data_IF_845277103246
#
_entry.id   IF_845277103246
#
_cell.length_a   1.000
_cell.length_b   1.000
_cell.length_c   1.000
_cell.angle_alpha   90.00
_cell.angle_beta   90.00
_cell.angle_gamma   90.00
#
_symmetry.space_group_name_H-M   'P 1'
#
loop_
_entity.id
_entity.type
_entity.pdbx_description
1 polymer ?
#
# COMPACT_ATOMS: atom_id res chain seq x y z
N UNK A 1 89.17 4.42 -29.00
CA UNK A 1 87.99 4.22 -28.65
C UNK A 1 87.48 5.15 -27.72
N UNK A 2 86.28 5.28 -27.97
CA UNK A 2 85.23 6.14 -26.91
C UNK A 2 84.79 7.40 -27.83
N UNK A 3 83.41 7.47 -28.21
CA UNK A 3 82.87 7.96 -29.17
C UNK A 3 81.24 7.97 -28.75
N UNK A 4 80.16 8.61 -27.97
CA UNK A 4 78.72 8.45 -28.11
C UNK A 4 78.11 7.28 -27.18
N UNK A 5 78.17 7.52 -26.06
CA UNK A 5 76.89 7.40 -25.47
C UNK A 5 75.98 8.20 -24.69
N UNK A 6 76.43 9.33 -24.61
CA UNK A 6 75.60 10.30 -24.21
C UNK A 6 74.09 10.88 -24.51
N UNK A 7 74.33 10.87 -26.10
CA UNK A 7 73.15 11.58 -26.57
C UNK A 7 72.41 10.39 -26.66
N UNK A 8 72.18 9.41 -26.66
CA UNK A 8 70.77 8.04 -26.30
C UNK A 8 70.34 8.11 -25.40
N UNK A 9 71.13 8.22 -24.24
CA UNK A 9 70.66 8.21 -22.42
C UNK A 9 69.87 9.39 -22.30
N UNK A 10 70.13 10.89 -22.98
CA UNK A 10 69.09 11.85 -23.38
C UNK A 10 67.69 11.97 -23.68
N UNK A 11 67.58 11.44 -25.02
CA UNK A 11 67.02 10.53 -26.18
C UNK A 11 66.07 10.04 -25.44
N UNK A 12 66.61 9.12 -24.25
CA UNK A 12 65.92 7.66 -23.44
C UNK A 12 64.65 8.41 -22.86
N UNK A 13 65.56 9.27 -21.85
CA UNK A 13 64.61 10.36 -20.53
C UNK A 13 63.87 11.02 -21.56
N UNK A 14 64.28 12.05 -22.20
CA UNK A 14 63.34 12.67 -23.13
C UNK A 14 61.78 12.14 -23.20
N UNK A 15 62.21 11.25 -24.56
CA UNK A 15 61.14 10.67 -24.88
C UNK A 15 60.58 9.80 -23.58
N UNK A 16 60.60 9.08 -22.52
CA UNK A 16 60.09 8.52 -20.89
C UNK A 16 59.33 9.95 -20.28
N UNK A 17 60.27 11.54 -20.24
CA UNK A 17 58.96 12.28 -19.84
C UNK A 17 57.95 12.79 -20.98
N UNK A 18 58.06 12.91 -22.24
CA UNK A 18 57.29 13.08 -23.31
C UNK A 18 55.63 11.88 -23.21
N UNK A 19 56.48 10.79 -22.61
CA UNK A 19 55.16 9.49 -22.33
C UNK A 19 54.51 10.01 -21.04
N UNK A 20 55.44 10.28 -20.50
CA UNK A 20 54.42 10.36 -18.75
C UNK A 20 53.62 11.32 -19.39
N UNK A 21 54.07 12.91 -19.47
CA UNK A 21 53.28 14.14 -19.68
C UNK A 21 52.23 14.15 -20.77
N UNK A 22 52.42 12.83 -21.51
CA UNK A 22 51.06 12.60 -22.50
C UNK A 22 50.05 11.82 -21.72
N UNK A 23 50.54 11.04 -21.30
CA UNK A 23 49.82 10.31 -20.35
C UNK A 23 49.06 10.91 -19.17
N UNK A 24 49.64 12.03 -18.65
CA UNK A 24 48.95 12.57 -17.54
C UNK A 24 48.14 13.49 -18.17
N UNK A 25 48.53 13.95 -19.16
CA UNK A 25 47.29 15.25 -19.77
C UNK A 25 46.30 13.76 -20.12
N UNK A 26 46.19 12.71 -20.75
CA UNK A 26 45.01 11.74 -21.17
C UNK A 26 44.25 11.57 -20.02
N UNK A 27 44.89 11.61 -18.70
CA UNK A 27 44.30 11.34 -17.42
C UNK A 27 43.44 12.40 -17.06
N UNK A 28 43.64 13.65 -16.95
CA UNK A 28 43.49 14.86 -16.73
C UNK A 28 42.21 15.29 -17.62
N UNK A 29 42.05 14.85 -19.29
CA UNK A 29 41.26 15.11 -20.06
C UNK A 29 39.70 13.83 -19.31
N UNK A 30 40.10 12.82 -19.79
CA UNK A 30 39.44 11.76 -19.21
C UNK A 30 38.59 12.01 -17.68
N UNK A 31 39.17 12.35 -17.06
CA UNK A 31 38.32 12.55 -15.30
C UNK A 31 37.49 13.95 -15.52
N UNK A 32 38.32 14.68 -16.15
CA UNK A 32 37.00 15.72 -16.41
C UNK A 32 36.03 15.74 -17.77
N UNK A 33 36.08 14.67 -18.95
CA UNK A 33 34.71 14.21 -19.54
C UNK A 33 33.72 13.74 -18.27
N UNK A 34 34.87 12.66 -17.39
CA UNK A 34 33.60 11.58 -16.76
C UNK A 34 32.71 12.23 -15.83
N UNK A 35 33.59 13.37 -15.38
CA UNK A 35 32.57 14.36 -14.42
C UNK A 35 31.90 15.30 -14.95
N UNK A 36 32.14 15.81 -15.61
CA UNK A 36 30.59 16.04 -16.72
C UNK A 36 29.80 15.81 -17.26
N UNK A 37 29.91 14.39 -17.61
CA UNK A 37 28.93 12.92 -18.29
C UNK A 37 28.52 13.18 -16.62
N UNK A 38 29.01 12.72 -15.35
CA UNK A 38 28.41 12.29 -14.23
C UNK A 38 27.23 13.10 -13.58
N UNK A 39 27.37 14.80 -14.16
CA UNK A 39 26.93 15.87 -13.25
C UNK A 39 25.39 15.67 -14.62
N UNK A 40 25.88 15.72 -15.79
CA UNK A 40 24.94 15.65 -16.72
C UNK A 40 23.55 14.59 -16.67
N UNK A 41 23.98 13.52 -15.77
CA UNK A 41 23.26 11.96 -15.49
C UNK A 41 22.84 12.55 -14.58
N UNK A 42 22.92 13.57 -13.18
CA UNK A 42 22.49 13.92 -12.33
C UNK A 42 21.05 15.02 -12.56
N UNK A 43 21.71 16.08 -13.20
CA UNK A 43 21.05 16.91 -13.84
C UNK A 43 19.76 16.29 -14.53
N UNK A 44 19.81 15.11 -14.98
CA UNK A 44 18.53 14.56 -15.83
C UNK A 44 18.18 14.16 -15.25
N UNK A 45 18.71 13.53 -14.03
CA UNK A 45 17.58 12.75 -12.76
C UNK A 45 16.53 13.90 -12.29
N UNK A 46 17.42 14.49 -11.77
CA UNK A 46 16.89 15.66 -10.86
C UNK A 46 15.62 16.34 -11.61
N UNK A 47 15.94 16.68 -12.82
CA UNK A 47 14.44 17.12 -13.97
C UNK A 47 13.46 16.10 -14.14
N UNK A 48 13.96 14.68 -14.22
CA UNK A 48 12.85 13.78 -13.97
C UNK A 48 12.08 13.52 -12.71
N UNK A 49 12.88 13.96 -11.36
CA UNK A 49 12.03 14.00 -9.99
C UNK A 49 11.55 15.14 -10.13
N UNK A 50 11.44 15.78 -10.38
CA UNK A 50 10.94 17.61 -9.93
C UNK A 50 10.07 17.16 -11.45
N UNK A 51 9.87 16.44 -12.36
CA UNK A 51 8.50 16.57 -13.07
C UNK A 51 7.60 15.25 -12.54
N UNK A 52 8.42 14.44 -11.99
CA UNK A 52 7.52 13.28 -11.01
C UNK A 52 6.46 14.23 -9.88
N UNK A 53 7.41 15.45 -9.10
CA UNK A 53 7.01 16.11 -8.18
C UNK A 53 5.71 17.12 -8.76
N UNK A 54 5.78 17.41 -9.90
CA UNK A 54 5.00 18.47 -10.49
C UNK A 54 3.38 17.36 -10.68
N UNK A 55 3.41 15.80 -10.85
CA UNK A 55 2.88 15.26 -11.24
C UNK A 55 1.74 14.59 -9.98
N UNK A 56 2.35 14.16 -9.00
CA UNK A 56 2.58 14.46 -7.77
C UNK A 56 1.39 15.60 -6.97
N UNK A 57 2.11 17.19 -7.02
CA UNK A 57 1.62 18.50 -6.88
C UNK A 57 0.25 18.46 -8.12
N UNK A 58 0.20 18.23 -9.12
CA UNK A 58 -1.19 18.16 -9.76
C UNK A 58 -2.02 17.45 -9.29
N UNK A 59 -1.67 15.89 -8.90
CA UNK A 59 -2.98 15.22 -8.49
C UNK A 59 -3.21 15.92 -7.30
N UNK A 60 -2.05 16.10 -6.03
CA UNK A 60 -2.89 16.68 -4.98
C UNK A 60 -4.00 18.06 -5.14
N UNK A 61 -3.24 19.08 -6.09
CA UNK A 61 -4.52 20.43 -6.11
C UNK A 61 -5.29 19.87 -6.33
N UNK A 62 -5.53 19.42 -7.16
CA UNK A 62 -6.93 19.06 -7.82
C UNK A 62 -7.95 17.93 -6.79
N UNK A 63 -7.26 17.20 -5.88
CA UNK A 63 -8.23 16.38 -5.02
C UNK A 63 -8.68 17.06 -4.41
N UNK A 64 -7.65 18.18 -3.76
CA UNK A 64 -7.95 18.40 -2.32
C UNK A 64 -9.04 20.26 -2.38
N UNK A 65 -8.94 20.53 -4.05
CA UNK A 65 -9.94 21.65 -4.49
C UNK A 65 -11.39 21.03 -5.20
N UNK A 66 -11.84 19.81 -5.06
CA UNK A 66 -12.86 19.79 -5.35
C UNK A 66 -13.36 19.06 -6.52
N UNK A 67 -11.77 18.31 -7.07
CA UNK A 67 -11.75 17.07 -8.20
C UNK A 67 -11.81 18.59 -9.37
N UNK A 68 -10.92 19.61 -9.62
CA UNK A 68 -10.73 20.90 -10.49
C UNK A 68 -9.93 19.72 -11.49
N UNK A 69 -9.29 20.79 -12.83
CA UNK A 69 -8.54 20.03 -13.79
C UNK A 69 -7.81 20.99 -13.76
N UNK A 70 -7.06 21.86 -12.69
CA UNK A 70 -6.22 22.94 -12.88
C UNK A 70 -4.79 22.60 -12.75
N UNK A 71 -4.32 23.53 -13.79
CA UNK A 71 -3.06 23.27 -14.22
C UNK A 71 -1.83 23.67 -12.88
N UNK A 72 -0.59 23.32 -12.49
CA UNK A 72 0.14 23.97 -11.76
C UNK A 72 0.97 24.76 -12.39
N UNK A 73 1.24 25.94 -12.03
CA UNK A 73 2.07 26.94 -12.29
C UNK A 73 3.45 26.84 -12.38
N UNK A 74 5.09 27.33 -12.76
CA UNK A 74 5.87 27.01 -12.71
C UNK A 74 6.41 27.83 -10.98
N UNK A 75 6.92 26.23 -9.76
CA UNK A 75 7.25 26.27 -8.81
C UNK A 75 8.15 25.77 -8.52
N UNK A 76 9.24 26.30 -7.58
CA UNK A 76 10.26 26.42 -7.33
C UNK A 76 10.19 25.06 -6.47
N UNK A 77 11.49 24.14 -6.51
CA UNK A 77 11.54 22.53 -5.44
C UNK A 77 12.77 22.40 -5.64
N UNK A 78 13.88 22.49 -4.34
CA UNK A 78 15.33 22.62 -4.30
C UNK A 78 15.79 23.72 -5.35
N UNK A 79 16.75 22.98 -6.36
CA UNK A 79 18.03 23.81 -6.84
C UNK A 79 17.02 24.17 -8.39
N UNK A 80 15.86 23.63 -8.68
CA UNK A 80 14.91 23.56 -10.08
C UNK A 80 13.74 24.39 -9.76
N UNK A 81 12.78 24.22 -10.67
CA UNK A 81 11.00 23.95 -10.82
C UNK A 81 10.63 23.10 -11.70
N UNK A 82 9.09 23.14 -11.14
CA UNK A 82 8.50 22.02 -11.77
C UNK A 82 7.34 23.08 -12.13
N UNK A 83 6.56 22.52 -13.38
CA UNK A 83 4.88 22.69 -13.83
C UNK A 83 4.32 21.42 -13.79
N UNK A 84 2.95 21.74 -14.43
CA UNK A 84 2.12 20.77 -14.74
C UNK A 84 1.00 21.41 -15.44
N UNK A 85 0.32 20.82 -16.19
CA UNK A 85 -0.50 20.89 -17.24
C UNK A 85 -1.54 19.78 -17.14
N UNK A 86 -3.49 20.35 -16.44
CA UNK A 86 -3.97 19.13 -16.39
C UNK A 86 -5.13 19.10 -17.48
N UNK A 87 -5.45 18.16 -17.85
CA UNK A 87 -6.32 17.95 -18.41
C UNK A 87 -7.47 16.95 -18.06
N UNK A 88 -9.05 16.96 -18.48
CA UNK A 88 -10.00 16.15 -18.09
C UNK A 88 -9.62 15.09 -19.10
N UNK A 89 -10.02 13.70 -18.93
CA UNK A 89 -10.07 12.24 -18.81
C UNK A 89 -11.25 11.55 -18.99
N UNK A 90 -11.85 11.59 -19.44
CA UNK A 90 -12.84 10.84 -19.41
C UNK A 90 -14.22 11.57 -17.68
N UNK A 91 -15.14 10.89 -17.39
CA UNK A 91 -15.65 11.05 -16.32
C UNK A 91 -14.31 10.03 -15.35
N UNK A 92 -14.25 10.98 -14.36
CA UNK A 92 -13.21 10.55 -12.93
C UNK A 92 -12.03 10.61 -13.26
N UNK A 93 -11.42 11.07 -14.66
CA UNK A 93 -10.08 10.86 -14.79
C UNK A 93 -9.32 12.56 -15.17
N UNK A 94 -8.43 12.61 -14.68
CA UNK A 94 -6.74 13.37 -15.60
C UNK A 94 -6.24 12.70 -16.15
N UNK A 95 -5.95 13.48 -17.29
CA UNK A 95 -4.46 13.31 -18.29
C UNK A 95 -3.44 14.74 -17.22
N UNK A 96 -2.08 14.55 -16.82
CA UNK A 96 -1.36 14.98 -16.19
C UNK A 96 -0.26 15.11 -17.13
N UNK A 97 0.76 16.09 -17.51
CA UNK A 97 1.88 16.38 -17.98
C UNK A 97 2.59 17.05 -17.57
N UNK A 98 3.73 16.96 -16.61
CA UNK A 98 4.78 17.30 -16.00
C UNK A 98 5.66 17.82 -16.56
N UNK A 99 6.33 19.12 -16.22
CA UNK A 99 7.83 19.12 -16.70
C UNK A 99 8.31 19.67 -15.87
N UNK A 100 9.36 18.88 -15.32
CA UNK A 100 10.90 19.56 -14.53
C UNK A 100 12.04 20.07 -15.26
N UNK A 101 12.28 21.30 -14.45
CA UNK A 101 13.60 21.90 -15.13
C UNK A 101 14.99 22.06 -14.01
N UNK A 102 15.82 21.39 -13.88
CA UNK A 102 16.89 21.36 -13.03
C UNK A 102 17.99 22.02 -13.42
N UNK A 103 19.31 22.42 -12.84
CA UNK A 103 20.43 22.86 -12.96
C UNK A 103 20.25 23.86 -14.43
N UNK A 104 21.31 23.57 -15.45
CA UNK A 104 21.81 24.42 -16.20
C UNK A 104 20.36 24.69 -17.60
N UNK A 105 19.32 24.12 -17.11
CA UNK A 105 17.96 24.48 -18.17
C UNK A 105 17.85 23.03 -19.07
N UNK A 106 18.43 21.76 -17.60
CA UNK A 106 17.84 20.54 -18.28
C UNK A 106 16.38 20.16 -17.73
N UNK A 107 16.06 19.93 -19.36
CA UNK A 107 14.14 19.86 -18.76
C UNK A 107 13.71 18.20 -19.44
N UNK A 108 12.78 18.22 -18.10
CA UNK A 108 12.41 16.17 -18.50
C UNK A 108 10.73 16.55 -18.59
N UNK A 109 9.79 15.58 -18.89
CA UNK A 109 8.54 15.83 -19.44
C UNK A 109 7.84 14.27 -18.53
N UNK A 110 6.73 14.38 -17.49
CA UNK A 110 6.41 13.15 -17.43
C UNK A 110 5.10 13.12 -17.63
N UNK A 111 4.59 12.29 -18.63
CA UNK A 111 3.17 12.41 -18.57
C UNK A 111 2.18 10.95 -17.88
N UNK A 112 1.15 11.32 -17.47
CA UNK A 112 0.31 10.13 -16.82
C UNK A 112 -1.16 10.65 -17.10
N UNK A 113 -1.84 9.53 -18.18
CA UNK A 113 -2.83 9.28 -18.10
C UNK A 113 -4.02 8.37 -17.86
N UNK A 114 -5.51 9.20 -17.84
CA UNK A 114 -6.26 8.50 -16.65
C UNK A 114 -6.14 8.24 -15.52
N UNK A 115 -5.45 9.39 -14.54
CA UNK A 115 -5.10 9.40 -13.15
C UNK A 115 -6.56 9.24 -12.37
N UNK A 116 -6.70 8.22 -11.90
CA UNK A 116 -8.07 8.65 -10.77
C UNK A 116 -7.87 9.79 -9.60
N UNK A 117 -8.34 10.60 -9.60
CA UNK A 117 -9.02 11.45 -8.36
C UNK A 117 -9.81 11.55 -7.78
N UNK A 118 -9.56 11.85 -6.41
CA UNK A 118 -10.66 11.67 -5.18
C UNK A 118 -10.56 13.28 -4.48
N UNK A 119 -12.81 13.19 -4.37
CA UNK A 119 -12.65 14.53 -3.46
C UNK A 119 -12.36 14.41 -2.57
N UNK A 120 -11.34 15.26 -1.73
CA UNK A 120 -10.71 15.50 -0.16
C UNK A 120 -11.31 16.62 0.08
N UNK A 121 -12.13 17.59 -0.77
CA UNK A 121 -12.88 18.71 -0.15
C UNK A 121 -14.03 18.72 0.37
N UNK A 122 -15.18 17.70 -0.86
CA UNK A 122 -16.25 17.23 -0.12
C UNK A 122 -16.10 15.84 0.98
N UNK A 123 -16.37 16.65 2.14
CA UNK A 123 -16.59 15.59 3.39
C UNK A 123 -16.15 13.78 3.30
N UNK A 124 -15.62 13.44 3.47
CA UNK A 124 -15.29 12.00 3.69
C UNK A 124 -16.16 11.65 4.63
N UNK A 125 -16.86 10.31 4.00
CA UNK A 125 -17.61 9.83 4.51
C UNK A 125 -17.62 8.66 5.35
N UNK A 126 -17.61 8.63 7.11
CA UNK A 126 -17.47 7.42 8.04
C UNK A 126 -18.82 6.69 7.95
N UNK A 127 -18.68 5.15 7.49
CA UNK A 127 -19.94 4.67 7.92
C UNK A 127 -19.30 3.52 8.48
N UNK A 128 -20.00 3.02 9.70
CA UNK A 128 -19.89 1.95 10.67
C UNK A 128 -20.87 1.07 9.65
N UNK A 129 -20.51 -0.73 9.39
CA UNK A 129 -20.92 -1.15 8.43
C UNK A 129 -21.46 -2.44 9.52
N UNK A 130 -22.37 -3.46 9.15
CA UNK A 130 -23.14 -3.87 9.72
C UNK A 130 -24.29 -4.40 9.95
N UNK A 131 -25.43 -3.89 8.73
CA UNK A 131 -26.68 -4.11 8.84
C UNK A 131 -26.84 -6.07 8.17
N UNK A 132 -25.92 -5.82 7.03
CA UNK A 132 -25.54 -7.49 6.18
C UNK A 132 -24.85 -8.28 6.92
N UNK A 133 -24.23 -7.62 8.11
CA UNK A 133 -23.21 -8.40 8.61
C UNK A 133 -23.41 -9.69 8.45
N UNK A 134 -22.37 -11.02 8.50
CA UNK A 134 -22.50 -12.43 9.23
C UNK A 134 -20.76 -12.77 9.59
N UNK A 135 -21.57 -13.43 10.66
CA UNK A 135 -20.06 -14.27 11.43
C UNK A 135 -20.58 -15.55 11.93
N UNK A 136 -19.65 -16.26 12.04
CA UNK A 136 -19.58 -17.81 12.93
C UNK A 136 -18.76 -18.14 14.03
N UNK A 137 -18.48 -19.15 14.39
CA UNK A 137 -16.96 -20.07 14.95
C UNK A 137 -17.44 -21.01 14.40
N UNK A 138 -15.79 -21.54 13.50
CA UNK A 138 -15.77 -22.85 13.36
C UNK A 138 -14.73 -23.34 13.95
N UNK A 139 -15.16 -24.51 14.71
CA UNK A 139 -14.67 -25.54 15.64
C UNK A 139 -14.26 -26.76 15.14
N UNK A 140 -13.21 -27.45 15.26
CA UNK A 140 -12.98 -28.91 14.80
C UNK A 140 -13.29 -29.47 15.64
N UNK A 141 -13.53 -29.00 17.11
CA UNK A 141 -14.19 -30.16 18.17
C UNK A 141 -16.28 -30.27 17.66
N UNK A 142 -16.45 -29.37 16.90
CA UNK A 142 -17.99 -28.99 16.78
C UNK A 142 -18.16 -29.20 15.66
N UNK A 143 -18.68 -31.15 14.81
CA UNK A 143 -19.39 -30.63 13.70
C UNK A 143 -20.48 -30.00 13.07
N UNK A 144 -21.42 -28.94 14.32
CA UNK A 144 -22.02 -28.02 13.82
C UNK A 144 -22.24 -26.67 14.00
N UNK A 145 -22.57 -25.81 12.61
CA UNK A 145 -22.36 -24.36 12.98
C UNK A 145 -22.79 -23.49 14.18
N UNK A 146 -22.08 -22.70 14.32
CA UNK A 146 -22.10 -21.42 15.49
C UNK A 146 -22.53 -20.42 15.50
N UNK A 147 -23.64 -20.13 14.05
CA UNK A 147 -23.43 -18.72 13.32
C UNK A 147 -24.56 -18.17 14.10
N UNK A 148 -25.10 -18.46 15.13
CA UNK A 148 -26.36 -17.85 16.56
C UNK A 148 -26.11 -17.54 17.60
N UNK A 149 -25.11 -18.26 17.84
CA UNK A 149 -23.98 -17.48 19.28
C UNK A 149 -23.95 -16.20 19.42
N UNK A 150 -24.13 -15.94 20.60
CA UNK A 150 -23.55 -14.17 20.88
C UNK A 150 -22.31 -14.16 21.01
N UNK A 151 -21.68 -15.11 20.84
CA UNK A 151 -19.75 -15.26 21.01
C UNK A 151 -19.06 -15.79 19.98
N UNK A 152 -17.90 -15.35 19.88
CA UNK A 152 -17.30 -15.78 18.79
C UNK A 152 -15.74 -16.00 19.18
N UNK A 153 -15.63 -18.05 19.14
CA UNK A 153 -14.47 -18.23 19.87
C UNK A 153 -13.49 -18.58 18.99
N UNK A 154 -12.11 -18.15 19.02
CA UNK A 154 -10.30 -18.05 18.95
C UNK A 154 -9.99 -19.12 19.93
N UNK A 155 -9.85 -20.69 19.41
CA UNK A 155 -8.50 -21.23 20.15
C UNK A 155 -7.56 -21.85 18.90
N UNK A 156 -5.93 -21.81 19.46
CA UNK A 156 -5.04 -21.80 18.54
C UNK A 156 -5.15 -23.08 17.62
N UNK A 157 -5.44 -23.16 16.51
CA UNK A 157 -5.28 -24.58 15.56
C UNK A 157 -7.09 -25.45 15.62
N UNK A 158 -7.55 -25.07 16.52
CA UNK A 158 -9.47 -25.89 16.93
C UNK A 158 -9.92 -24.69 16.46
N UNK A 159 -10.07 -23.94 16.83
CA UNK A 159 -11.49 -22.99 16.66
C UNK A 159 -11.10 -21.69 15.72
N UNK A 160 -11.62 -21.07 15.09
CA UNK A 160 -11.71 -19.73 14.09
C UNK A 160 -13.12 -18.68 13.94
N UNK A 161 -13.10 -17.59 14.16
CA UNK A 161 -14.08 -16.68 13.82
C UNK A 161 -13.92 -16.32 12.42
N UNK A 162 -15.31 -16.99 11.65
CA UNK A 162 -15.43 -15.83 9.83
C UNK A 162 -16.42 -15.12 10.14
N UNK A 163 -16.05 -13.68 9.56
CA UNK A 163 -16.56 -12.11 9.46
C UNK A 163 -16.55 -12.14 7.76
N UNK A 164 -17.84 -11.40 7.72
CA UNK A 164 -18.05 -10.76 6.52
C UNK A 164 -19.19 -9.89 6.75
N UNK A 165 -18.33 -8.93 5.80
CA UNK A 165 -19.29 -7.59 5.35
C UNK A 165 -19.64 -7.38 3.76
N UNK A 166 -20.93 -7.30 3.40
CA UNK A 166 -20.91 -6.91 2.30
C UNK A 166 -20.29 -5.82 1.68
N UNK A 167 -20.01 -6.04 0.61
CA UNK A 167 -19.20 -4.79 0.07
C UNK A 167 -19.62 -3.44 -0.77
N UNK A 168 -21.48 -4.01 -0.93
CA UNK A 168 -22.46 -3.53 -1.59
C UNK A 168 -22.80 -1.87 -0.16
N UNK A 169 -22.50 -2.14 0.47
CA UNK A 169 -22.86 -1.08 1.97
C UNK A 169 -21.76 -0.11 1.70
N UNK A 170 -20.62 -0.14 1.29
CA UNK A 170 -19.41 0.77 0.90
C UNK A 170 -19.56 1.51 -0.06
N UNK A 171 -20.62 1.18 -1.08
CA UNK A 171 -20.90 2.13 -2.56
C UNK A 171 -19.64 2.06 -3.58
N UNK A 172 -20.53 1.69 -4.88
CA UNK A 172 -19.39 1.43 -5.81
C UNK A 172 -18.81 2.60 -6.34
N UNK A 173 -18.85 4.13 -6.32
CA UNK A 173 -18.43 5.16 -6.52
C UNK A 173 -17.53 6.12 -5.78
N UNK A 174 -17.13 5.18 -4.62
CA UNK A 174 -15.94 6.01 -3.48
C UNK A 174 -14.50 4.93 -3.74
N UNK A 175 -13.96 5.64 -3.06
CA UNK A 175 -12.47 5.63 -2.74
C UNK A 175 -12.19 5.09 -1.17
N UNK A 176 -11.61 4.17 -1.19
CA UNK A 176 -11.59 3.74 0.51
C UNK A 176 -10.28 4.07 0.77
N UNK A 177 -10.39 4.90 1.86
CA UNK A 177 -9.20 6.18 2.35
C UNK A 177 -8.76 5.23 3.78
N UNK A 178 -9.44 4.82 4.65
CA UNK A 178 -9.19 3.60 5.79
C UNK A 178 -10.28 2.93 5.52
N UNK A 179 -9.86 1.30 6.37
CA UNK A 179 -11.33 0.18 6.97
C UNK A 179 -10.60 0.00 8.36
N UNK A 180 -10.96 0.02 9.23
CA UNK A 180 -11.30 -1.08 10.66
C UNK A 180 -11.93 -1.43 11.11
N UNK A 181 -11.53 -2.79 11.45
CA UNK A 181 -12.51 -3.71 11.80
C UNK A 181 -12.38 -3.42 13.29
N UNK A 182 -13.26 -3.52 14.15
CA UNK A 182 -13.25 -3.20 15.44
C UNK A 182 -14.14 -4.74 15.86
N UNK A 183 -13.39 -5.54 17.39
CA UNK A 183 -14.22 -6.32 17.95
C UNK A 183 -14.13 -6.19 19.18
N UNK A 184 -15.31 -6.34 20.35
CA UNK A 184 -15.46 -6.39 21.70
C UNK A 184 -14.65 -7.36 22.52
N UNK A 185 -13.72 -7.85 23.18
CA UNK A 185 -12.72 -9.06 23.67
C UNK A 185 -14.36 -9.38 24.72
N UNK A 186 -14.29 -10.29 25.13
CA UNK A 186 -15.98 -10.89 25.84
C UNK A 186 -14.40 -12.05 26.86
N UNK A 187 -13.73 -11.36 27.58
CA UNK A 187 -12.38 -11.69 28.57
C UNK A 187 -11.86 -10.71 29.31
N UNK A 188 -11.53 -11.53 30.31
CA UNK A 188 -10.85 -10.91 31.68
C UNK A 188 -9.01 -11.38 31.61
N UNK A 189 -8.37 -11.72 30.66
CA UNK A 189 -6.92 -12.16 30.33
C UNK A 189 -6.53 -11.07 30.72
N UNK A 190 -5.14 -10.46 31.21
CA UNK A 190 -4.44 -9.57 30.73
C UNK A 190 -3.34 -10.03 29.89
N UNK A 191 -2.87 -10.95 29.68
CA UNK A 191 -2.20 -11.83 28.63
C UNK A 191 -2.38 -11.36 27.45
N UNK A 192 -1.55 -10.81 26.26
CA UNK A 192 -1.28 -10.17 25.29
C UNK A 192 -1.49 -11.51 24.09
N UNK A 193 -2.29 -11.35 23.66
CA UNK A 193 -2.71 -12.67 22.62
C UNK A 193 -2.78 -12.00 21.16
N UNK A 194 -1.78 -12.94 20.03
CA UNK A 194 -1.80 -11.77 18.79
C UNK A 194 -2.28 -12.54 18.13
N UNK A 195 -3.46 -11.87 17.43
CA UNK A 195 -4.83 -12.13 16.67
C UNK A 195 -5.05 -11.76 15.42
N UNK A 196 -4.68 -12.74 14.71
CA UNK A 196 -4.59 -11.75 13.00
C UNK A 196 -5.75 -12.29 12.01
N UNK A 197 -5.93 -11.07 11.33
CA UNK A 197 -7.14 -11.34 10.19
C UNK A 197 -6.36 -11.53 9.08
N UNK A 198 -6.76 -12.64 8.30
CA UNK A 198 -6.27 -13.14 7.15
C UNK A 198 -7.91 -12.85 5.73
N UNK A 199 -7.73 -13.02 4.78
CA UNK A 199 -8.59 -12.67 4.02
C UNK A 199 -9.02 -14.36 3.89
N UNK A 200 -10.07 -14.70 3.72
CA UNK A 200 -10.77 -15.39 3.57
C UNK A 200 -10.53 -15.73 1.78
N UNK A 201 -10.49 -17.24 1.49
CA UNK A 201 -10.31 -17.43 -0.34
C UNK A 201 -11.34 -18.36 -0.96
N UNK A 202 -12.66 -18.55 -0.10
CA UNK A 202 -13.34 -19.82 -0.62
C UNK A 202 -14.87 -18.85 -0.28
N UNK A 203 -15.63 -19.07 -0.77
CA UNK A 203 -17.34 -18.41 -0.38
C UNK A 203 -18.16 -19.82 0.64
N UNK A 204 -18.15 -18.86 1.76
CA UNK A 204 -18.93 -19.56 2.77
C UNK A 204 -20.28 -19.10 3.27
N UNK A 205 -21.64 -19.40 4.07
CA UNK A 205 -22.13 -19.49 4.65
C UNK A 205 -22.45 -19.45 5.92
N UNK A 206 -23.68 -18.66 6.50
CA UNK A 206 -24.14 -19.20 8.17
C UNK A 206 -23.58 -20.34 8.83
N UNK A 207 -24.31 -21.63 7.22
CA UNK A 207 -23.83 -23.34 8.31
C UNK A 207 -22.03 -23.41 7.88
N UNK A 208 -21.42 -22.93 8.10
CA UNK A 208 -19.88 -23.18 7.67
C UNK A 208 -19.50 -23.38 9.19
N UNK A 209 -18.95 -25.16 9.00
CA UNK A 209 -17.75 -25.59 10.19
C UNK A 209 -16.56 -25.62 9.83
N UNK A 210 -16.08 -26.42 10.83
CA UNK A 210 -14.43 -26.43 10.38
C UNK A 210 -14.40 -27.34 9.20
N UNK A 211 -15.13 -27.83 8.43
CA UNK A 211 -14.86 -28.81 7.56
C UNK A 211 -15.55 -28.74 6.42
N UNK A 212 -16.45 -27.78 6.24
CA UNK A 212 -17.06 -27.68 5.08
C UNK A 212 -17.36 -26.05 5.30
N UNK A 213 -17.53 -24.87 4.27
CA UNK A 213 -17.37 -24.06 4.18
C UNK A 213 -18.86 -23.58 4.00
N UNK A 214 -19.95 -24.37 3.11
CA UNK A 214 -20.83 -24.55 2.80
C UNK A 214 -21.22 -25.90 2.63
N UNK A 215 -22.43 -26.02 2.11
CA UNK A 215 -22.95 -27.56 1.35
C UNK A 215 -21.83 -27.86 0.05
N UNK A 216 -21.94 -29.08 0.46
CA UNK A 216 -20.96 -29.33 -1.01
C UNK A 216 -19.61 -29.23 -1.47
N UNK A 217 -19.58 -28.26 -0.22
CA UNK A 217 -17.90 -27.89 -0.29
C UNK A 217 -16.81 -28.44 0.99
N UNK A 218 -15.80 -28.48 0.71
CA UNK A 218 -14.54 -29.05 1.86
C UNK A 218 -13.53 -28.42 1.99
N UNK A 219 -12.75 -27.84 3.34
CA UNK A 219 -12.11 -27.71 3.68
C UNK A 219 -11.71 -27.59 5.41
N UNK A 220 -10.43 -27.10 5.80
CA UNK A 220 -10.10 -27.94 6.98
C UNK A 220 -9.69 -26.60 8.08
N UNK A 221 -10.49 -25.88 8.60
CA UNK A 221 -10.33 -24.58 9.75
C UNK A 221 -10.11 -23.27 8.57
N UNK A 222 -10.87 -23.37 7.62
CA UNK A 222 -11.01 -22.50 6.59
C UNK A 222 -10.02 -22.22 5.65
N UNK A 223 -10.19 -21.55 4.38
CA UNK A 223 -9.60 -21.68 3.61
C UNK A 223 -8.85 -19.68 3.24
N UNK A 224 -7.75 -19.60 3.77
CA UNK A 224 -7.68 -18.46 3.67
C UNK A 224 -6.13 -17.69 3.25
N UNK A 225 -5.45 -16.36 3.08
CA UNK A 225 -4.59 -15.97 2.40
C UNK A 225 -3.25 -16.18 3.69
N UNK A 226 -2.24 -17.30 3.30
CA UNK A 226 -1.16 -17.16 4.33
C UNK A 226 -0.72 -15.81 5.14
N UNK A 227 -0.64 -14.63 4.80
CA UNK A 227 -0.29 -13.49 4.84
C UNK A 227 -1.04 -12.84 5.43
N UNK A 228 -1.06 -12.86 7.21
CA UNK A 228 -2.53 -12.01 7.74
C UNK A 228 -2.37 -10.62 6.85
N UNK A 229 -3.84 -10.06 6.78
CA UNK A 229 -3.97 -8.50 6.61
C UNK A 229 -3.81 -7.51 7.53
N UNK A 230 -4.00 -7.84 8.78
CA UNK A 230 -3.60 -7.40 9.90
C UNK A 230 -3.58 -7.82 11.06
N UNK A 231 -2.46 -7.65 12.54
CA UNK A 231 -2.56 -8.67 13.72
C UNK A 231 -2.55 -7.52 14.73
N UNK A 232 -3.19 -7.88 15.77
CA UNK A 232 -3.31 -7.04 17.05
C UNK A 232 -2.96 -7.58 18.16
N UNK A 233 -2.57 -7.34 19.03
CA UNK A 233 -1.84 -7.73 20.39
C UNK A 233 -3.74 -7.59 21.28
N UNK A 234 -4.14 -8.44 22.11
CA UNK A 234 -5.53 -8.62 22.71
C UNK A 234 -5.85 -9.28 24.26
N UNK A 235 -5.45 -8.30 25.18
CA UNK A 235 -5.54 -8.82 26.55
C UNK A 235 -6.80 -7.36 27.22
N UNK A 236 -7.19 -8.09 27.91
CA UNK A 236 -8.17 -7.72 29.11
C UNK A 236 -9.71 -7.72 28.56
N UNK A 237 -10.94 -7.08 28.96
CA UNK A 237 -11.71 -6.39 28.67
C UNK A 237 -11.69 -5.55 27.86
N UNK A 238 -11.83 -5.46 26.45
CA UNK A 238 -12.19 -3.86 25.60
C UNK A 238 -12.10 -4.33 24.32
N UNK A 239 -12.18 -3.32 23.88
CA UNK A 239 -12.46 -3.21 22.28
C UNK A 239 -10.69 -3.32 21.31
N UNK A 240 -10.71 -3.84 20.35
CA UNK A 240 -9.91 -3.86 19.85
C UNK A 240 -9.84 -3.86 18.33
N UNK A 241 -9.08 -2.79 17.51
CA UNK A 241 -8.85 -2.25 15.82
C UNK A 241 -7.80 -3.37 15.39
N UNK A 242 -8.29 -3.56 14.14
CA UNK A 242 -7.25 -3.67 13.24
C UNK A 242 -7.31 -2.79 12.04
N UNK A 243 -6.33 -2.38 11.46
CA UNK A 243 -6.27 -2.03 9.76
C UNK A 243 -6.27 -2.85 8.36
N UNK A 244 -7.63 -3.28 7.78
CA UNK A 244 -8.31 -4.31 7.13
C UNK A 244 -8.05 -2.99 5.56
N UNK A 245 -7.96 -2.06 5.44
CA UNK A 245 -7.67 -0.66 4.79
C UNK A 245 -7.46 -1.66 3.16
N UNK A 246 -6.37 -2.16 2.93
CA UNK A 246 -6.05 -2.75 1.76
C UNK A 246 -7.08 -3.91 1.45
N UNK A 247 -7.39 -4.51 1.98
CA UNK A 247 -8.60 -5.68 1.95
C UNK A 247 -9.79 -4.92 1.43
N UNK A 248 -10.07 -3.82 2.58
CA UNK A 248 -11.56 -3.87 1.89
C UNK A 248 -11.45 -2.70 0.51
N UNK A 249 -10.40 -1.97 0.13
CA UNK A 249 -9.90 -1.62 -1.28
C UNK A 249 -9.70 -2.92 -2.50
N UNK A 250 -9.39 -3.80 -2.08
CA UNK A 250 -9.66 -4.82 -3.47
C UNK A 250 -10.75 -5.08 -3.70
N UNK A 251 -11.38 -5.26 -2.17
CA UNK A 251 -13.12 -5.77 -2.76
C UNK A 251 -13.54 -5.12 -3.36
N UNK A 252 -13.77 -3.54 -2.92
CA UNK A 252 -14.39 -2.74 -3.46
C UNK A 252 -13.45 -2.13 -5.25
N UNK A 253 -12.29 -1.94 -5.19
CA UNK A 253 -11.71 -2.07 -6.22
C UNK A 253 -12.04 -3.17 -6.95
N UNK A 254 -12.74 -4.89 -7.03
CA UNK A 254 -12.84 -5.57 -7.74
C UNK A 254 -11.48 -6.46 -7.94
N UNK A 255 -10.06 -6.14 -7.14
CA UNK A 255 -9.20 -6.76 -7.25
C UNK A 255 -9.10 -8.28 -6.60
N UNK A 256 -9.87 -8.21 -5.13
CA UNK A 256 -10.10 -9.30 -4.34
C UNK A 256 -11.44 -9.64 -4.57
N UNK A 257 -11.97 -11.14 -4.67
CA UNK A 257 -13.39 -11.47 -4.30
C UNK A 257 -13.69 -11.58 -2.89
N UNK A 258 -14.61 -10.86 -2.48
CA UNK A 258 -14.95 -10.57 -0.49
C UNK A 258 -15.60 -12.02 -0.78
N UNK A 259 -15.05 -12.74 0.48
CA UNK A 259 -15.53 -14.11 1.11
C UNK A 259 -15.15 -13.73 2.44
N UNK A 260 -15.33 -12.50 2.65
CA UNK A 260 -14.60 -11.96 4.09
C UNK A 260 -13.50 -12.70 5.04
N UNK A 261 -13.33 -12.48 6.36
CA UNK A 261 -12.40 -12.11 7.17
C UNK A 261 -12.35 -13.41 7.65
N UNK A 262 -11.07 -14.39 8.15
CA UNK A 262 -10.79 -15.23 9.52
C UNK A 262 -10.04 -14.63 9.86
N UNK A 263 -10.53 -15.13 11.12
CA UNK A 263 -9.52 -14.30 12.84
C UNK A 263 -8.99 -15.29 13.49
N UNK A 264 -8.06 -15.74 13.55
CA UNK A 264 -7.51 -16.45 14.33
C UNK A 264 -6.64 -16.37 15.06
N UNK A 265 -5.51 -17.22 16.42
CA UNK A 265 -4.85 -17.21 16.87
C UNK A 265 -3.33 -17.33 16.52
N UNK A 266 -2.33 -16.27 16.51
CA UNK A 266 -0.93 -16.38 15.56
C UNK A 266 -0.07 -17.81 16.70
N UNK A 267 -0.54 -17.54 17.77
CA UNK A 267 0.08 -18.27 18.93
C UNK A 267 -0.34 -19.51 19.27
N UNK A 268 0.73 -20.96 19.61
CA UNK A 268 -0.17 -21.95 20.18
C UNK A 268 -0.94 -21.97 21.36
N UNK A 269 -1.62 -22.90 21.85
CA UNK A 269 -2.13 -23.20 23.33
C UNK A 269 -3.06 -21.62 24.01
N UNK A 270 -3.20 -20.56 22.81
CA UNK A 270 -3.66 -19.68 23.31
C UNK A 270 -5.85 -19.60 22.72
N UNK A 271 -6.38 -19.10 23.52
CA UNK A 271 -7.90 -18.73 23.39
C UNK A 271 -8.40 -17.57 23.38
N UNK A 272 -9.08 -17.18 22.92
CA UNK A 272 -9.85 -15.74 22.79
C UNK A 272 -10.96 -15.86 22.63
N UNK A 273 -12.17 -15.05 23.01
CA UNK A 273 -13.24 -14.66 23.25
C UNK A 273 -14.11 -13.65 22.61
N UNK A 274 -14.60 -13.06 21.81
CA UNK A 274 -15.64 -12.25 21.70
C UNK A 274 -16.80 -11.90 21.35
N UNK A 275 -17.42 -10.61 21.13
CA UNK A 275 -19.08 -10.85 20.95
C UNK A 275 -18.89 -11.22 19.20
N UNK A 276 -19.91 -11.67 19.09
CA UNK A 276 -20.71 -11.88 18.23
C UNK A 276 -21.57 -11.05 17.35
N UNK A 277 -22.18 -10.95 15.79
CA UNK A 277 -23.39 -10.38 15.67
C UNK A 277 -24.16 -9.85 16.02
N UNK A 278 -24.66 -11.07 16.77
CA UNK A 278 -25.61 -11.89 17.51
C UNK A 278 -25.93 -10.86 19.29
N UNK A 279 -24.66 -9.82 19.47
CA UNK A 279 -24.84 -9.51 20.76
C UNK A 279 -25.44 -8.18 20.53
N UNK A 280 -25.25 -7.62 21.88
CA UNK A 280 -25.99 -6.62 22.01
C UNK A 280 -25.62 -5.12 21.25
N UNK A 281 -25.94 -4.56 20.25
CA UNK A 281 -25.68 -3.64 19.76
C UNK A 281 -24.23 -2.79 19.92
N UNK A 282 -23.81 -2.22 21.57
CA UNK A 282 -22.78 -2.19 21.78
C UNK A 282 -21.43 -2.44 21.83
N UNK A 283 -21.63 -3.96 21.22
CA UNK A 283 -21.08 -4.66 21.50
C UNK A 283 -20.71 -5.71 20.48
N UNK A 284 -21.34 -5.72 19.35
CA UNK A 284 -21.12 -6.45 17.94
C UNK A 284 -20.00 -5.83 17.38
N UNK A 285 -19.73 -6.56 16.36
CA UNK A 285 -18.55 -6.15 15.48
C UNK A 285 -18.97 -5.48 14.43
N UNK A 286 -17.72 -4.37 14.68
CA UNK A 286 -18.07 -2.99 13.63
C UNK A 286 -16.96 -3.40 12.44
N UNK A 287 -17.15 -2.84 11.06
CA UNK A 287 -16.36 -2.67 10.23
C UNK A 287 -16.65 -1.15 10.37
N UNK A 288 -15.71 -0.28 10.45
CA UNK A 288 -15.93 1.32 10.07
C UNK A 288 -14.91 1.73 8.54
N UNK A 289 -15.76 2.47 7.87
CA UNK A 289 -14.92 2.78 6.44
C UNK A 289 -15.30 3.98 6.31
N UNK A 290 -14.19 5.03 6.22
CA UNK A 290 -14.01 6.10 5.57
C UNK A 290 -13.88 5.96 4.05
N UNK A 291 -14.56 6.62 3.51
CA UNK A 291 -14.41 6.96 1.89
C UNK A 291 -14.52 8.25 1.55
N UNK A 292 -13.95 8.82 0.49
CA UNK A 292 -13.75 9.85 -0.25
C UNK A 292 -14.91 9.82 -1.41
N UNK A 293 -15.06 10.36 -2.03
CA UNK A 293 -16.20 10.15 -3.69
C UNK A 293 -15.11 10.22 -4.82
N UNK A 294 -15.24 8.97 -5.24
CA UNK A 294 -14.71 9.35 -6.96
C UNK A 294 -15.33 10.51 -7.61
N UNK A 295 -14.36 11.54 -7.97
CA UNK A 295 -14.76 12.42 -8.92
C UNK A 295 -14.28 12.47 -10.45
#
# INVERSE_FOLDING_TARGET
MIRRQSGALLLMVALLLAIIAALSFGLNRAAGMDAVAVKNDYDVRAARYLAEAGVAAARWSNQVKGCTSASILPTAFGTGNFEASVTKSGSKRLNIFATGTAGNGVVRTVTRNGVDIVDFNAKTSSSDLGAAALDTTIDAGSASPDSAAASLSLASGTAHALLYWPASEIGSDTRVLSATLILTQNGSSAVARPVGVHRVTTQWDANATWFMPRFYAWWTGGNYAATAAATTGVAGAGSYSWDVTSLVDGWVTGRLANYGMLLRLVNPGQAVVFYSHDASESRRPILRVVTAKAC
#
